data_IF_708464355549
#
_entry.id   IF_708464355549
#
_cell.length_a   1.000
_cell.length_b   1.000
_cell.length_c   1.000
_cell.angle_alpha   90.00
_cell.angle_beta   90.00
_cell.angle_gamma   90.00
#
_symmetry.space_group_name_H-M   'P 1'
#
loop_
_entity.id
_entity.type
_entity.pdbx_description
1 polymer ?
#
# COMPACT_ATOMS: atom_id res chain seq x y z
N UNK A 1 -20.27 8.32 3.68
CA UNK A 1 -20.98 6.87 3.71
C UNK A 1 -22.43 6.78 3.23
N UNK A 2 -22.44 6.68 1.43
CA UNK A 2 -23.37 6.74 0.81
C UNK A 2 -24.38 5.15 0.39
N UNK A 3 -25.36 4.99 0.93
CA UNK A 3 -26.03 4.05 0.69
C UNK A 3 -26.06 3.72 -1.09
N UNK A 4 -26.41 2.17 -1.02
CA UNK A 4 -26.39 1.67 -2.76
C UNK A 4 -27.79 2.51 -3.51
N UNK A 5 -28.62 3.17 -3.00
CA UNK A 5 -29.86 3.98 -3.26
C UNK A 5 -29.23 4.95 -3.74
N UNK A 6 -28.37 6.07 -3.14
CA UNK A 6 -27.59 7.29 -3.17
C UNK A 6 -26.62 6.95 -4.58
N UNK A 7 -25.36 5.96 -4.34
CA UNK A 7 -24.81 5.76 -5.70
C UNK A 7 -25.57 5.52 -6.75
N UNK A 8 -26.74 4.86 -6.68
CA UNK A 8 -27.46 5.01 -8.00
C UNK A 8 -28.11 6.55 -8.46
N UNK A 9 -28.41 6.60 -7.74
CA UNK A 9 -29.00 8.03 -7.86
C UNK A 9 -27.86 9.30 -8.29
N UNK A 10 -26.94 9.07 -8.01
CA UNK A 10 -25.61 9.81 -8.36
C UNK A 10 -24.57 9.52 -9.68
N UNK A 11 -25.39 8.35 -10.02
CA UNK A 11 -24.51 7.92 -11.35
C UNK A 11 -25.53 8.47 -12.44
N UNK A 12 -27.05 8.29 -12.22
CA UNK A 12 -28.22 8.57 -13.42
C UNK A 12 -27.96 10.40 -13.49
N UNK A 13 -27.53 11.08 -12.40
CA UNK A 13 -27.08 12.65 -12.38
C UNK A 13 -26.28 12.62 -12.92
N UNK A 14 -25.20 12.13 -12.74
CA UNK A 14 -23.65 12.05 -13.61
C UNK A 14 -24.07 11.75 -15.46
N UNK A 15 -24.69 10.86 -15.22
CA UNK A 15 -24.71 10.16 -17.01
C UNK A 15 -25.59 11.29 -17.61
N UNK A 16 -27.09 11.44 -16.77
CA UNK A 16 -28.12 12.86 -17.53
C UNK A 16 -26.81 13.73 -17.57
N UNK A 17 -26.38 14.55 -16.53
CA UNK A 17 -26.15 15.97 -16.66
C UNK A 17 -24.60 16.44 -16.90
N UNK A 18 -23.88 16.08 -15.56
CA UNK A 18 -22.62 16.44 -15.34
C UNK A 18 -21.72 15.84 -16.24
N UNK A 19 -21.65 14.57 -16.85
CA UNK A 19 -20.96 14.27 -18.15
C UNK A 19 -21.08 15.61 -19.29
N UNK A 20 -21.72 16.15 -19.72
CA UNK A 20 -22.37 16.90 -20.41
C UNK A 20 -21.80 18.15 -20.20
N UNK A 21 -22.04 18.75 -19.14
CA UNK A 21 -21.51 19.50 -18.60
C UNK A 21 -19.78 19.47 -18.86
N UNK A 22 -19.53 18.52 -18.18
CA UNK A 22 -17.20 18.33 -18.45
C UNK A 22 -17.32 18.02 -19.79
N UNK A 23 -18.03 17.40 -20.71
CA UNK A 23 -18.12 17.60 -21.75
C UNK A 23 -17.69 18.98 -22.33
N UNK A 24 -18.52 20.26 -22.08
CA UNK A 24 -19.03 21.17 -23.00
C UNK A 24 -17.95 22.00 -22.00
N UNK A 25 -17.49 22.04 -21.43
CA UNK A 25 -16.88 22.77 -20.44
C UNK A 25 -14.85 22.78 -21.20
N UNK A 26 -14.76 21.31 -21.57
CA UNK A 26 -13.35 21.30 -21.62
C UNK A 26 -13.40 20.60 -23.01
N UNK A 27 -14.42 21.45 -24.00
CA UNK A 27 -14.53 20.91 -25.73
C UNK A 27 -13.72 21.46 -25.85
N UNK A 28 -12.95 23.15 -26.10
CA UNK A 28 -12.18 23.70 -26.56
C UNK A 28 -11.31 23.61 -26.32
N UNK A 29 -10.78 23.25 -25.19
CA UNK A 29 -9.33 23.26 -24.57
C UNK A 29 -8.64 21.82 -25.48
N UNK A 30 -7.13 21.50 -25.42
CA UNK A 30 -6.33 20.72 -25.88
C UNK A 30 -5.60 20.38 -24.67
N UNK A 31 -5.44 19.14 -24.59
CA UNK A 31 -4.75 18.96 -23.16
C UNK A 31 -3.82 17.41 -24.39
N UNK A 32 -2.89 17.74 -24.03
CA UNK A 32 -1.42 16.24 -24.14
C UNK A 32 -2.06 15.27 -23.48
N UNK A 33 -2.40 15.40 -22.25
CA UNK A 33 -2.23 13.65 -21.39
C UNK A 33 -3.91 13.90 -20.79
N UNK A 34 -5.19 12.83 -20.56
CA UNK A 34 -5.84 12.96 -19.38
C UNK A 34 -5.29 11.59 -18.54
N UNK A 35 -5.16 12.02 -17.67
CA UNK A 35 -4.44 10.84 -16.62
C UNK A 35 -5.27 10.89 -15.80
N UNK A 36 -5.81 9.15 -15.44
CA UNK A 36 -6.48 8.89 -14.25
C UNK A 36 -5.66 8.04 -13.35
N UNK A 37 -5.73 8.24 -11.61
CA UNK A 37 -4.99 8.02 -11.11
C UNK A 37 -5.43 6.84 -10.11
N UNK A 38 -6.92 6.72 -10.50
CA UNK A 38 -7.68 5.95 -9.59
C UNK A 38 -8.85 5.02 -9.75
N UNK A 39 -8.95 3.97 -9.87
CA UNK A 39 -10.42 3.59 -10.48
C UNK A 39 -11.21 4.63 -9.51
N UNK A 40 -12.35 4.60 -10.59
CA UNK A 40 -13.76 5.08 -10.28
C UNK A 40 -14.46 4.56 -11.34
N UNK A 41 -16.00 4.53 -10.73
CA UNK A 41 -17.12 3.92 -12.25
C UNK A 41 -17.44 4.34 -13.50
N UNK A 42 -17.28 6.09 -13.34
CA UNK A 42 -17.30 7.06 -14.09
C UNK A 42 -15.95 7.56 -15.00
N UNK A 43 -14.91 6.98 -14.96
CA UNK A 43 -13.58 7.26 -14.87
C UNK A 43 -13.35 7.12 -16.43
N UNK A 44 -13.94 6.30 -17.02
CA UNK A 44 -14.09 5.81 -18.66
C UNK A 44 -14.90 6.89 -19.06
N UNK A 45 -15.77 7.20 -18.53
CA UNK A 45 -16.70 7.94 -18.87
C UNK A 45 -16.16 9.76 -19.28
N UNK A 46 -15.87 9.87 -17.93
CA UNK A 46 -14.90 11.26 -18.19
C UNK A 46 -13.87 11.47 -18.90
N UNK A 47 -12.69 10.65 -18.98
CA UNK A 47 -11.95 10.31 -19.69
C UNK A 47 -11.95 10.37 -21.23
N UNK A 48 -13.01 10.14 -22.15
CA UNK A 48 -13.70 10.35 -23.02
C UNK A 48 -14.54 11.36 -23.33
N UNK A 49 -14.46 12.00 -22.16
CA UNK A 49 -14.76 13.76 -22.77
C UNK A 49 -13.42 14.97 -22.94
N UNK A 50 -12.55 14.75 -22.96
CA UNK A 50 -11.70 15.00 -23.27
C UNK A 50 -10.61 14.79 -24.32
N UNK A 51 -10.44 15.63 -25.37
CA UNK A 51 -9.21 15.30 -26.60
C UNK A 51 -7.98 15.34 -25.83
N UNK A 52 -7.19 14.32 -25.76
CA UNK A 52 -5.84 13.99 -25.13
C UNK A 52 -5.51 12.29 -25.06
N UNK A 53 -4.11 12.32 -25.31
CA UNK A 53 -3.94 10.71 -24.75
C UNK A 53 -4.31 10.43 -23.52
N UNK A 54 -5.13 9.23 -23.54
CA UNK A 54 -5.63 8.99 -22.08
C UNK A 54 -4.82 8.02 -21.43
N UNK A 55 -4.06 7.97 -20.29
CA UNK A 55 -3.37 7.14 -19.39
C UNK A 55 -4.07 7.04 -18.41
N UNK A 56 -3.91 5.36 -17.42
CA UNK A 56 -4.66 5.20 -16.46
C UNK A 56 -3.48 4.38 -15.97
N UNK A 57 -3.32 5.34 -14.45
CA UNK A 57 -2.13 4.10 -13.46
C UNK A 57 -3.23 2.83 -12.85
N UNK A 58 -3.14 1.79 -13.10
CA UNK A 58 -3.56 0.86 -12.81
C UNK A 58 -2.51 -0.01 -11.58
N UNK A 59 -3.50 0.09 -10.44
CA UNK A 59 -2.97 -0.15 -8.93
C UNK A 59 -3.10 -1.76 -8.62
N UNK A 60 -4.18 -2.53 -9.18
CA UNK A 60 -4.52 -4.05 -9.30
C UNK A 60 -5.19 -4.16 -10.57
N UNK A 61 -4.20 -4.82 -11.46
CA UNK A 61 -4.96 -5.63 -12.62
C UNK A 61 -5.84 -6.96 -12.44
N UNK A 62 -5.28 -7.65 -11.44
CA UNK A 62 -6.32 -8.81 -10.29
C UNK A 62 -6.48 -8.60 -9.29
N UNK A 63 -7.79 -8.77 -9.23
CA UNK A 63 -8.80 -8.59 -8.24
C UNK A 63 -9.03 -9.96 -7.26
N UNK A 64 -9.08 -9.39 -6.17
CA UNK A 64 -8.72 -9.88 -5.05
C UNK A 64 -10.10 -11.37 -4.79
N UNK A 65 -9.94 -11.87 -4.35
CA UNK A 65 -11.16 -12.97 -3.75
C UNK A 65 -12.59 -12.21 -3.15
N UNK A 66 -13.35 -12.03 -3.74
CA UNK A 66 -14.35 -11.08 -3.39
C UNK A 66 -15.16 -10.76 -4.32
N UNK A 67 -14.33 -10.11 -5.04
CA UNK A 67 -14.93 -8.77 -6.11
C UNK A 67 -16.03 -9.64 -6.94
N UNK A 68 -17.34 -8.40 -7.01
CA UNK A 68 -18.28 -8.61 -7.69
C UNK A 68 -18.36 -8.58 -8.86
N UNK A 69 -18.54 -9.28 -10.30
CA UNK A 69 -18.59 -9.33 -11.25
C UNK A 69 -19.10 -7.88 -11.98
N UNK A 70 -20.22 -7.34 -11.51
CA UNK A 70 -20.35 -6.00 -12.20
C UNK A 70 -19.04 -5.03 -12.17
N UNK A 71 -18.07 -5.16 -10.52
CA UNK A 71 -16.84 -4.57 -11.27
C UNK A 71 -16.27 -5.03 -11.49
N UNK A 72 -15.66 -6.24 -11.57
CA UNK A 72 -15.10 -6.84 -13.04
C UNK A 72 -14.70 -5.95 -14.02
N UNK A 73 -16.42 -5.99 -14.27
CA UNK A 73 -16.56 -5.57 -16.25
C UNK A 73 -16.80 -3.98 -16.16
N UNK A 74 -16.72 -3.52 -14.81
CA UNK A 74 -16.53 -1.52 -15.16
C UNK A 74 -14.70 -1.45 -14.87
N UNK A 75 -14.19 -2.30 -14.01
CA UNK A 75 -12.68 -2.41 -14.16
C UNK A 75 -12.48 -2.27 -15.66
N UNK A 76 -12.55 -3.23 -15.82
CA UNK A 76 -12.32 -4.28 -17.69
C UNK A 76 -13.03 -2.73 -18.39
N UNK A 77 -13.71 -2.01 -18.51
CA UNK A 77 -14.09 -1.42 -19.13
C UNK A 77 -13.35 0.14 -19.39
N UNK A 78 -13.01 0.32 -18.17
CA UNK A 78 -12.18 1.56 -17.37
C UNK A 78 -10.86 1.20 -18.04
N UNK A 79 -9.78 -0.07 -17.76
CA UNK A 79 -8.32 -0.36 -18.30
C UNK A 79 -8.88 -0.04 -20.27
N UNK A 80 -9.71 -0.74 -20.39
CA UNK A 80 -9.73 -0.63 -21.50
C UNK A 80 -10.10 0.97 -22.69
N UNK A 81 -10.79 2.10 -22.05
CA UNK A 81 -11.05 3.23 -22.37
C UNK A 81 -9.50 4.08 -22.63
N UNK A 82 -8.60 3.12 -22.32
CA UNK A 82 -7.18 4.22 -22.25
C UNK A 82 -6.30 3.96 -23.68
N UNK A 83 -5.42 4.67 -23.76
CA UNK A 83 -4.21 4.85 -24.26
C UNK A 83 -2.92 4.15 -24.33
N UNK A 84 -2.57 4.67 -23.14
CA UNK A 84 -1.45 3.89 -22.36
C UNK A 84 -2.02 3.36 -20.70
N UNK A 85 -1.16 2.37 -20.68
CA UNK A 85 -1.44 2.31 -19.10
C UNK A 85 0.04 2.17 -18.41
N UNK A 86 -0.08 2.74 -16.97
CA UNK A 86 0.98 2.80 -15.75
C UNK A 86 0.21 1.30 -15.10
N UNK A 87 1.29 0.60 -15.35
CA UNK A 87 1.61 -0.75 -13.86
C UNK A 87 2.80 0.09 -12.54
N UNK A 88 2.40 -0.37 -11.35
CA UNK A 88 3.02 0.09 -10.45
C UNK A 88 4.23 -1.43 -10.04
N UNK A 89 3.86 -2.51 -10.82
CA UNK A 89 4.68 -2.95 -10.60
C UNK A 89 5.09 -3.90 -11.99
N UNK A 90 6.44 -4.37 -12.47
CA UNK A 90 7.33 -5.29 -14.07
C UNK A 90 5.94 -6.12 -13.88
N UNK A 91 5.54 -6.92 -13.02
CA UNK A 91 5.02 -8.14 -13.47
C UNK A 91 3.91 -7.85 -13.79
N UNK A 92 3.19 -6.74 -13.48
CA UNK A 92 1.61 -6.57 -13.96
C UNK A 92 1.61 -6.09 -15.61
N UNK A 93 3.02 -6.12 -16.02
CA UNK A 93 2.77 -5.50 -17.60
C UNK A 93 2.17 -6.95 -18.37
N UNK A 94 2.75 -8.11 -18.31
CA UNK A 94 2.50 -9.55 -18.93
C UNK A 94 1.11 -9.89 -18.67
N UNK A 95 0.78 -9.49 -17.11
CA UNK A 95 -0.55 -9.62 -16.72
C UNK A 95 -1.66 -8.81 -17.52
N UNK A 96 -1.15 -7.58 -17.19
CA UNK A 96 -2.33 -6.50 -18.21
C UNK A 96 -2.51 -6.89 -19.96
N UNK A 97 -1.28 -7.08 -20.17
CA UNK A 97 -1.27 -7.48 -21.60
C UNK A 97 -2.27 -8.60 -21.87
N UNK A 98 -1.78 -9.62 -21.21
CA UNK A 98 -2.93 -11.45 -21.26
C UNK A 98 -4.52 -10.50 -21.23
N UNK A 99 -4.86 -10.06 -19.82
CA UNK A 99 -6.10 -10.13 -19.08
C UNK A 99 -6.90 -8.62 -19.88
N UNK A 100 -6.18 -8.23 -20.52
CA UNK A 100 -7.25 -6.78 -21.20
C UNK A 100 -6.83 -6.63 -22.39
N UNK A 101 -5.90 -7.36 -22.90
CA UNK A 101 -5.29 -7.65 -24.79
C UNK A 101 -4.39 -6.01 -25.16
N UNK A 102 -3.88 -5.58 -24.14
CA UNK A 102 -3.13 -4.31 -25.00
C UNK A 102 -1.69 -4.77 -24.91
N UNK A 103 -1.40 -4.04 -26.28
CA UNK A 103 0.28 -4.50 -26.70
C UNK A 103 1.01 -4.15 -25.48
N UNK A 104 2.43 -4.50 -24.95
CA UNK A 104 3.41 -4.43 -23.78
C UNK A 104 3.94 -2.84 -24.42
N UNK A 105 4.01 -2.57 -25.79
CA UNK A 105 4.70 -1.04 -26.05
C UNK A 105 3.53 -0.04 -25.61
N UNK A 106 2.24 -0.22 -24.61
CA UNK A 106 1.08 0.89 -24.19
C UNK A 106 1.51 0.54 -22.59
N UNK A 107 1.72 -0.46 -22.24
CA UNK A 107 2.01 -0.59 -21.04
C UNK A 107 3.43 -0.74 -20.56
N UNK A 108 3.57 0.51 -19.28
CA UNK A 108 4.71 1.53 -18.94
C UNK A 108 4.75 0.95 -17.41
N UNK A 109 6.45 1.04 -16.62
CA UNK A 109 6.09 0.81 -15.28
C UNK A 109 6.14 2.06 -15.03
N UNK A 110 5.96 2.22 -13.86
CA UNK A 110 6.15 3.77 -12.89
C UNK A 110 6.35 2.98 -11.60
N UNK A 111 7.08 3.36 -10.68
CA UNK A 111 6.90 2.92 -9.01
C UNK A 111 6.18 3.59 -8.15
N UNK A 112 5.60 3.29 -6.93
CA UNK A 112 5.13 3.88 -6.75
C UNK A 112 6.07 5.05 -6.09
N UNK A 113 5.21 6.37 -6.05
CA UNK A 113 6.38 7.37 -5.45
C UNK A 113 6.34 7.71 -4.09
N UNK A 114 7.01 8.03 -3.84
CA UNK A 114 7.31 8.49 -2.15
C UNK A 114 6.14 9.24 -1.67
N UNK A 115 5.94 9.22 -0.03
CA UNK A 115 4.43 9.84 0.72
C UNK A 115 5.16 11.17 1.55
N UNK A 116 5.93 11.83 1.01
CA UNK A 116 6.63 13.00 1.49
C UNK A 116 5.58 13.92 2.41
N UNK A 117 4.16 13.91 1.59
CA UNK A 117 3.07 14.61 2.22
C UNK A 117 2.49 14.16 4.04
N UNK A 118 2.75 12.96 4.15
CA UNK A 118 2.96 12.53 5.61
C UNK A 118 3.55 13.27 6.48
N UNK A 119 4.52 13.74 6.30
CA UNK A 119 5.79 14.37 7.17
C UNK A 119 5.05 15.33 7.22
N UNK A 120 4.51 16.42 6.19
CA UNK A 120 4.37 17.78 6.16
C UNK A 120 3.07 18.08 6.87
N UNK A 121 2.39 16.76 7.10
CA UNK A 121 0.81 16.88 8.16
C UNK A 121 1.01 16.69 9.50
N UNK A 122 2.42 16.14 9.51
CA UNK A 122 2.79 15.83 10.90
C UNK A 122 2.36 16.89 12.27
N UNK A 123 0.70 16.76 12.87
CA UNK A 123 1.26 17.44 14.27
C UNK A 123 1.39 16.94 15.08
N UNK A 124 2.59 17.44 15.87
CA UNK A 124 3.52 16.67 16.62
C UNK A 124 2.20 16.93 18.10
N UNK A 125 1.36 15.80 18.28
CA UNK A 125 1.08 15.38 19.43
C UNK A 125 2.22 14.70 20.36
N UNK A 126 2.86 14.89 21.01
CA UNK A 126 3.58 14.48 21.91
C UNK A 126 2.97 13.20 22.40
N UNK A 127 3.48 12.00 21.59
CA UNK A 127 2.59 10.25 21.91
C UNK A 127 3.44 10.05 23.21
N UNK A 128 2.12 9.97 24.06
CA UNK A 128 2.48 9.58 24.83
C UNK A 128 3.29 8.36 25.56
N UNK A 129 4.70 7.93 24.54
CA UNK A 129 5.26 6.78 24.64
C UNK A 129 6.39 6.89 25.43
N UNK A 130 6.60 8.09 26.71
CA UNK A 130 7.60 7.92 27.56
C UNK A 130 7.56 6.80 28.63
N UNK A 131 6.94 5.97 27.67
CA UNK A 131 6.95 4.23 28.82
C UNK A 131 8.11 3.01 28.12
N UNK A 132 8.08 3.09 26.66
CA UNK A 132 8.96 2.98 25.51
C UNK A 132 10.78 3.42 25.97
N UNK A 133 11.12 2.42 26.75
CA UNK A 133 12.94 2.46 26.76
C UNK A 133 13.75 2.54 25.28
N UNK A 134 14.91 3.34 25.17
CA UNK A 134 15.09 3.35 24.49
C UNK A 134 15.46 2.02 23.30
N UNK A 135 15.54 0.84 24.31
CA UNK A 135 16.29 -0.44 23.75
C UNK A 135 15.18 -1.40 23.31
N UNK A 136 13.77 -0.87 23.45
CA UNK A 136 12.84 -1.79 23.23
C UNK A 136 12.59 -1.41 21.77
N UNK A 137 12.60 -2.92 21.26
CA UNK A 137 12.22 -3.13 19.93
C UNK A 137 10.52 -3.06 19.63
N UNK A 138 9.97 -2.33 18.91
CA UNK A 138 8.36 -2.05 18.50
C UNK A 138 7.91 -3.06 17.08
N UNK A 139 7.72 -3.85 17.01
CA UNK A 139 7.08 -4.72 15.81
C UNK A 139 5.35 -3.90 15.06
N UNK A 140 5.45 -3.13 14.27
CA UNK A 140 4.28 -2.30 14.01
C UNK A 140 3.32 -3.46 12.60
N UNK A 141 2.40 -4.10 12.66
CA UNK A 141 1.69 -4.03 12.11
C UNK A 141 0.44 -2.55 11.75
N UNK A 142 0.84 -2.19 10.22
CA UNK A 142 -0.27 -1.21 10.18
C UNK A 142 -0.86 -0.82 8.57
N UNK A 143 -2.38 -0.73 8.75
CA UNK A 143 -3.32 -0.20 7.57
C UNK A 143 -4.24 -1.56 7.60
N UNK A 144 -5.15 -1.57 6.80
CA UNK A 144 -6.64 -2.44 6.58
C UNK A 144 -6.33 -3.45 7.47
N UNK A 145 -7.14 -4.16 8.46
CA UNK A 145 -7.28 -5.44 9.06
C UNK A 145 -7.70 -6.18 8.14
N UNK A 146 -7.07 -7.35 6.95
CA UNK A 146 -7.67 -8.17 5.93
C UNK A 146 -7.07 -9.28 6.20
N UNK A 147 -7.65 -10.31 6.01
CA UNK A 147 -7.40 -11.79 6.03
C UNK A 147 -6.10 -11.91 4.96
N UNK A 148 -5.85 -12.09 3.99
CA UNK A 148 -4.88 -11.94 2.88
C UNK A 148 -3.71 -11.17 3.79
N UNK A 149 -3.59 -10.15 4.51
CA UNK A 149 -2.46 -9.25 4.90
C UNK A 149 -1.59 -10.10 6.39
N UNK A 150 -2.30 -11.89 6.41
CA UNK A 150 -1.50 -12.38 7.76
C UNK A 150 -1.72 -12.09 8.66
N UNK A 151 -2.23 -11.54 9.42
CA UNK A 151 -2.18 -10.77 10.50
C UNK A 151 -2.56 -12.28 11.65
N UNK A 152 -3.12 -12.98 11.10
CA UNK A 152 -2.85 -14.70 12.42
C UNK A 152 -1.68 -15.12 12.27
N UNK A 153 -0.89 -14.92 11.30
CA UNK A 153 0.43 -15.58 11.19
C UNK A 153 1.52 -14.33 12.46
N UNK A 154 1.69 -13.21 11.82
CA UNK A 154 2.10 -11.96 13.18
C UNK A 154 1.56 -12.83 14.59
N UNK A 155 0.34 -12.90 14.92
CA UNK A 155 -0.12 -13.46 16.25
C UNK A 155 0.69 -14.18 16.65
N UNK A 156 0.77 -15.56 16.06
CA UNK A 156 1.31 -16.98 16.34
C UNK A 156 2.83 -16.93 16.37
N UNK A 157 3.66 -16.04 15.11
CA UNK A 157 5.35 -15.93 15.24
C UNK A 157 5.46 -14.62 16.58
N UNK A 158 4.45 -13.75 17.09
CA UNK A 158 4.48 -13.27 17.90
C UNK A 158 4.34 -13.69 19.23
N UNK A 159 3.72 -14.58 19.45
CA UNK A 159 3.70 -15.41 20.75
C UNK A 159 4.19 -16.10 21.34
N UNK A 160 5.18 -16.72 19.92
CA UNK A 160 6.24 -17.99 20.52
C UNK A 160 7.51 -16.75 20.74
N UNK A 161 7.76 -15.82 20.03
CA UNK A 161 9.15 -15.22 20.27
C UNK A 161 8.75 -14.11 21.33
N UNK A 162 7.38 -13.82 22.23
CA UNK A 162 7.77 -13.02 23.16
C UNK A 162 8.05 -13.46 24.73
N UNK A 163 7.77 -15.37 24.45
CA UNK A 163 8.27 -16.23 25.71
C UNK A 163 9.42 -16.06 25.71
N UNK A 164 10.58 -16.03 24.97
CA UNK A 164 12.03 -15.60 24.72
C UNK A 164 12.89 -14.67 26.39
N UNK A 165 12.99 -15.20 27.16
CA UNK A 165 13.06 -14.62 28.04
C UNK A 165 14.50 -13.31 27.52
N UNK A 166 14.10 -12.42 28.61
CA UNK A 166 15.01 -11.03 28.34
C UNK A 166 14.65 -10.21 27.00
N UNK A 167 13.44 -10.38 26.27
CA UNK A 167 13.30 -9.96 25.18
C UNK A 167 12.25 -8.58 25.67
N UNK A 168 13.20 -7.66 25.02
CA UNK A 168 11.79 -6.20 25.40
C UNK A 168 11.55 -5.76 24.31
N UNK A 169 10.46 -6.57 23.65
CA UNK A 169 9.37 -6.42 22.69
C UNK A 169 8.33 -6.02 22.51
N UNK A 170 7.53 -4.81 22.24
CA UNK A 170 5.97 -4.94 21.71
C UNK A 170 5.57 -4.84 20.38
N UNK A 171 4.24 -5.28 20.03
CA UNK A 171 3.98 -5.29 19.14
C UNK A 171 2.33 -4.40 18.80
N UNK A 172 2.64 -3.62 18.21
CA UNK A 172 1.72 -2.58 17.81
C UNK A 172 0.27 -2.72 16.21
N UNK A 173 -0.58 -2.79 16.49
CA UNK A 173 -1.17 -3.28 15.44
C UNK A 173 -2.36 -2.07 15.24
N UNK A 174 -2.45 -1.13 14.18
CA UNK A 174 -2.88 -0.11 13.94
C UNK A 174 -3.75 0.09 12.66
N UNK A 175 -5.01 0.18 12.48
CA UNK A 175 -5.66 0.51 11.06
C UNK A 175 -6.92 -0.63 11.41
N UNK A 176 -7.53 0.15 10.88
CA UNK A 176 -9.37 -0.32 10.51
C UNK A 176 -9.99 -1.45 9.75
N UNK A 177 -10.40 -2.66 10.18
CA UNK A 177 -10.96 -3.73 9.89
C UNK A 177 -11.61 -4.68 11.12
N UNK A 178 -12.29 -5.73 10.90
CA UNK A 178 -12.74 -6.63 11.32
C UNK A 178 -11.58 -7.46 12.42
N UNK A 179 -11.09 -6.78 13.49
CA UNK A 179 -10.45 -7.57 14.69
C UNK A 179 -10.65 -8.48 15.28
N UNK A 180 -12.13 -8.10 14.85
CA UNK A 180 -13.04 -9.33 16.42
C UNK A 180 -12.64 -10.68 15.52
N UNK A 181 -12.58 -10.79 14.28
CA UNK A 181 -11.85 -12.17 13.98
C UNK A 181 -10.64 -12.77 14.82
N UNK A 182 -9.94 -11.68 14.89
CA UNK A 182 -8.70 -12.51 15.71
C UNK A 182 -8.35 -12.04 17.34
N UNK A 183 -9.11 -11.88 17.50
CA UNK A 183 -9.41 -11.60 19.34
C UNK A 183 -8.47 -12.63 20.26
N UNK A 184 -9.29 -14.08 19.25
CA UNK A 184 -8.81 -15.77 19.77
C UNK A 184 -6.90 -15.53 19.96
N UNK A 185 -6.39 -15.46 18.37
CA UNK A 185 -5.25 -15.44 18.26
C UNK A 185 -4.61 -14.72 19.34
N UNK A 186 -4.73 -13.19 19.38
CA UNK A 186 -4.30 -12.22 20.50
C UNK A 186 -4.91 -12.33 22.19
N UNK A 187 -5.42 -13.18 22.43
CA UNK A 187 -5.24 -13.27 23.63
C UNK A 187 -4.63 -14.01 24.67
N UNK A 188 -4.16 -13.52 26.04
CA UNK A 188 -3.20 -13.31 26.29
C UNK A 188 -1.66 -13.32 25.62
N UNK A 189 -1.49 -12.42 25.00
CA UNK A 189 -0.31 -12.31 24.16
C UNK A 189 -0.21 -11.11 25.15
N UNK A 190 1.67 -11.26 25.94
CA UNK A 190 1.43 -10.00 26.71
C UNK A 190 2.19 -8.63 25.31
N UNK A 191 2.22 -7.50 26.02
CA UNK A 191 2.77 -6.39 25.36
C UNK A 191 2.27 -5.89 23.74
N UNK A 192 1.35 -6.77 23.46
CA UNK A 192 0.51 -5.73 22.16
C UNK A 192 -0.91 -4.76 22.51
N UNK A 193 -0.25 -3.71 21.59
CA UNK A 193 -1.68 -2.81 21.30
C UNK A 193 -1.87 -2.94 20.06
N UNK A 194 -3.48 -2.66 20.46
CA UNK A 194 -4.59 -2.65 19.02
C UNK A 194 -5.27 -1.18 18.90
N UNK A 195 -4.83 -0.61 18.06
CA UNK A 195 -5.59 0.50 17.15
C UNK A 195 -6.57 0.32 16.11
N UNK A 196 -7.34 -0.52 16.65
CA UNK A 196 -8.87 -0.88 15.58
C UNK A 196 -9.46 0.65 15.46
N UNK A 197 -8.93 1.34 14.72
CA UNK A 197 -10.12 2.34 13.61
C UNK A 197 -9.13 2.76 12.82
N UNK A 198 -9.96 3.85 11.77
CA UNK A 198 -9.03 4.57 10.71
C UNK A 198 -7.80 5.50 11.56
N UNK A 199 -6.74 5.34 10.72
CA UNK A 199 -5.50 6.19 11.29
C UNK A 199 -5.48 7.10 10.12
N UNK A 200 -5.74 8.74 10.67
CA UNK A 200 -5.67 9.85 10.08
C UNK A 200 -4.34 10.16 9.62
N UNK A 201 -4.55 10.81 8.01
CA UNK A 201 -2.79 11.26 7.54
C UNK A 201 -1.56 11.86 8.50
N UNK A 202 -2.54 12.77 9.33
CA UNK A 202 -1.39 13.58 9.98
C UNK A 202 -1.46 12.64 11.50
N UNK A 203 -1.67 11.96 11.67
CA UNK A 203 -1.38 10.67 12.86
C UNK A 203 -0.16 9.38 12.67
N UNK A 204 -0.12 9.43 11.24
CA UNK A 204 0.31 8.40 10.76
C UNK A 204 2.10 8.24 11.44
N UNK A 205 2.44 8.82 11.35
CA UNK A 205 3.88 9.77 11.79
C UNK A 205 4.19 8.99 13.50
N UNK A 206 3.49 9.21 14.16
CA UNK A 206 3.27 8.88 15.44
C UNK A 206 3.45 7.12 15.67
N UNK A 207 3.30 6.39 14.67
CA UNK A 207 3.91 4.92 14.45
C UNK A 207 4.87 4.86 14.16
N UNK A 208 5.33 5.24 13.28
CA UNK A 208 6.27 5.19 12.32
C UNK A 208 7.60 5.36 13.00
N UNK A 209 7.38 7.06 13.65
CA UNK A 209 8.92 7.71 14.74
C UNK A 209 8.83 7.45 15.75
N UNK A 210 8.22 6.40 16.36
CA UNK A 210 8.63 5.08 17.36
C UNK A 210 9.81 4.72 17.71
N UNK A 211 11.16 4.67 17.98
CA UNK A 211 12.35 4.30 18.31
C UNK A 211 12.30 2.97 18.03
N UNK A 212 13.38 2.46 17.45
CA UNK A 212 13.16 0.85 17.07
C UNK A 212 12.10 0.19 16.44
N UNK A 213 11.09 1.12 15.54
CA UNK A 213 9.94 0.54 15.31
C UNK A 213 10.91 -0.53 13.70
N UNK A 214 9.99 -1.51 13.77
CA UNK A 214 9.65 -2.04 12.45
C UNK A 214 8.70 -2.71 12.20
N UNK A 215 8.54 -2.46 10.64
CA UNK A 215 7.14 -2.75 10.07
C UNK A 215 7.03 -4.29 9.73
N UNK A 216 6.36 -5.16 10.02
CA UNK A 216 6.16 -6.61 9.18
C UNK A 216 4.67 -6.36 8.87
N UNK A 217 4.50 -7.05 7.44
CA UNK A 217 3.96 -7.15 6.38
C UNK A 217 4.07 -8.66 6.01
N UNK A 218 3.28 -9.60 6.80
CA UNK A 218 3.13 -11.40 6.81
C UNK A 218 2.05 -11.30 5.56
N UNK A 219 1.78 -10.65 5.01
CA UNK A 219 1.22 -10.98 3.56
C UNK A 219 1.31 -12.35 3.02
N UNK A 220 -0.19 -13.14 2.84
CA UNK A 220 -0.30 -14.25 2.11
C UNK A 220 -0.70 -14.17 0.48
N UNK A 221 -1.50 -12.81 0.27
CA UNK A 221 -1.31 -12.21 -1.46
C UNK A 221 -1.16 -10.87 -1.20
N UNK A 222 -0.72 -10.35 -2.25
CA UNK A 222 -0.40 -8.96 -2.02
C UNK A 222 -0.30 -8.42 -3.61
N UNK A 223 -0.78 -7.77 -4.40
CA UNK A 223 -0.26 -6.65 -5.59
C UNK A 223 1.20 -5.59 -5.23
N UNK A 224 0.21 -5.14 -3.85
CA UNK A 224 1.38 -4.06 -3.91
C UNK A 224 0.94 -3.69 -2.43
N UNK A 225 1.94 -3.03 -1.40
CA UNK A 225 1.53 -2.66 -0.65
C UNK A 225 2.36 -1.05 -0.18
N UNK A 226 0.35 -0.13 -0.24
CA UNK A 226 1.05 1.41 0.32
C UNK A 226 1.68 1.79 1.39
N UNK A 227 1.73 0.81 2.41
CA UNK A 227 2.55 0.66 3.77
C UNK A 227 4.13 0.81 3.43
N UNK A 228 4.48 0.26 2.31
CA UNK A 228 6.07 0.38 2.02
C UNK A 228 6.65 1.91 1.84
N UNK A 229 5.69 2.45 0.89
CA UNK A 229 6.14 3.67 0.89
C UNK A 229 6.45 5.07 1.89
N UNK A 230 5.77 4.69 2.79
CA UNK A 230 5.22 5.07 4.06
C UNK A 230 6.00 4.67 4.87
N UNK A 231 6.38 3.25 5.55
CA UNK A 231 7.61 2.87 5.75
C UNK A 231 9.43 3.52 5.45
N UNK A 232 9.04 3.86 3.77
CA UNK A 232 10.29 4.04 3.36
C UNK A 232 10.61 5.78 3.62
N UNK A 233 9.24 6.48 3.87
CA UNK A 233 9.32 7.78 4.04
C UNK A 233 9.97 8.43 5.67
N UNK A 234 9.52 7.49 6.23
CA UNK A 234 10.04 7.08 7.72
C UNK A 234 11.47 6.40 8.07
N UNK A 235 11.79 6.08 7.64
CA UNK A 235 13.35 5.13 7.73
C UNK A 235 12.95 3.84 8.23
N UNK A 236 11.73 3.32 8.26
CA UNK A 236 11.69 2.01 9.28
C UNK A 236 11.85 1.18 8.46
N UNK A 237 12.61 0.01 8.81
CA UNK A 237 12.53 -1.43 8.44
C UNK A 237 11.42 -2.16 8.37
N UNK A 238 11.66 -2.83 7.39
CA UNK A 238 10.56 -3.91 6.72
C UNK A 238 10.78 -5.29 7.07
N UNK A 239 10.16 -6.04 7.58
CA UNK A 239 9.87 -7.45 6.84
C UNK A 239 8.86 -7.64 6.41
N UNK A 240 9.13 -8.17 5.40
CA UNK A 240 7.92 -8.59 4.18
C UNK A 240 8.04 -10.05 3.90
N UNK A 241 6.66 -10.61 3.82
CA UNK A 241 6.77 -12.10 3.07
C UNK A 241 7.01 -11.96 1.18
N UNK A 242 7.59 -12.64 1.21
CA UNK A 242 8.30 -13.24 -0.22
C UNK A 242 7.04 -12.91 -1.21
N UNK A 243 5.85 -12.22 -1.08
CA UNK A 243 4.43 -12.17 -1.90
C UNK A 243 4.54 -11.02 -3.18
N UNK A 244 3.86 -11.51 -4.03
CA UNK A 244 3.71 -10.61 -5.09
C UNK A 244 4.25 -9.67 -5.52
N UNK A 245 3.91 -8.17 -5.75
CA UNK A 245 4.95 -7.32 -5.69
C UNK A 245 6.43 -6.74 -4.71
N UNK A 246 5.68 -6.82 -3.58
CA UNK A 246 6.19 -6.37 -2.38
C UNK A 246 7.61 -6.40 -2.67
N UNK A 247 8.53 -7.54 -3.09
CA UNK A 247 9.71 -7.76 -3.24
C UNK A 247 10.52 -6.38 -4.45
N UNK A 248 9.14 -6.53 -5.06
CA UNK A 248 9.65 -5.36 -6.43
C UNK A 248 9.85 -4.09 -5.88
N UNK A 249 8.76 -3.49 -4.57
CA UNK A 249 8.49 -2.52 -3.90
C UNK A 249 10.06 -2.13 -3.28
N UNK A 250 10.74 -2.93 -2.86
CA UNK A 250 11.94 -2.87 -2.07
C UNK A 250 13.11 -3.45 -2.63
N UNK A 251 13.17 -2.57 -3.86
CA UNK A 251 14.17 -2.43 -4.96
C UNK A 251 14.81 -4.05 -5.17
N UNK A 252 13.83 -4.99 -5.81
CA UNK A 252 14.14 -6.20 -6.12
C UNK A 252 14.83 -7.17 -5.00
N UNK A 253 14.49 -6.97 -3.32
CA UNK A 253 14.96 -7.47 -2.37
C UNK A 253 16.55 -6.79 -1.69
N UNK A 254 16.95 -5.75 -2.64
CA UNK A 254 18.09 -5.35 -2.10
C UNK A 254 17.84 -4.14 -0.53
N UNK A 255 16.51 -3.72 -0.04
CA UNK A 255 16.17 -3.37 0.63
C UNK A 255 14.89 -4.41 1.41
N UNK A 256 14.72 -3.96 2.74
CA UNK A 256 13.96 -5.18 3.58
C UNK A 256 14.07 -6.32 3.71
N UNK A 257 13.70 -7.43 5.08
CA UNK A 257 14.13 -8.66 5.40
C UNK A 257 12.79 -9.70 4.88
N UNK A 258 13.18 -10.46 4.59
CA UNK A 258 12.00 -11.15 3.46
C UNK A 258 11.85 -12.50 4.49
N UNK A 259 10.76 -12.84 4.62
CA UNK A 259 10.33 -14.15 5.29
C UNK A 259 9.42 -14.93 4.36
N UNK A 260 9.20 -16.42 4.32
CA UNK A 260 8.53 -17.23 3.14
C UNK A 260 7.08 -16.44 3.57
N UNK A 261 6.19 -17.01 2.26
CA UNK A 261 4.67 -16.86 2.61
C UNK A 261 4.11 -17.30 3.08
N UNK A 262 3.00 -17.42 4.23
CA UNK A 262 2.54 -18.37 4.85
C UNK A 262 3.32 -19.13 5.93
N UNK A 263 4.38 -18.69 6.41
CA UNK A 263 5.74 -19.31 7.18
C UNK A 263 5.80 -18.65 8.31
N UNK A 264 5.01 -19.05 9.77
CA UNK A 264 5.32 -18.61 10.44
C UNK A 264 6.54 -18.96 11.42
N UNK A 265 7.05 -19.90 11.21
CA UNK A 265 8.96 -20.33 11.79
C UNK A 265 9.91 -19.32 10.85
N UNK A 266 9.32 -19.20 9.63
CA UNK A 266 10.45 -18.16 8.87
C UNK A 266 10.11 -16.67 9.51
N UNK A 267 8.88 -16.42 9.28
CA UNK A 267 8.51 -14.99 10.06
C UNK A 267 8.77 -14.84 11.57
N UNK A 268 9.07 -15.46 12.40
CA UNK A 268 9.71 -15.50 13.56
C UNK A 268 10.98 -15.32 13.99
N UNK A 269 11.66 -16.17 12.88
CA UNK A 269 13.37 -16.01 12.74
C UNK A 269 13.38 -14.89 12.04
N UNK A 270 13.00 -14.02 11.54
CA UNK A 270 13.08 -12.68 10.79
C UNK A 270 12.77 -11.99 11.85
N UNK A 271 11.78 -11.75 12.79
CA UNK A 271 11.54 -10.79 13.82
C UNK A 271 12.97 -11.35 15.25
N UNK A 272 13.00 -12.07 14.86
CA UNK A 272 14.20 -12.58 16.07
C UNK A 272 15.50 -12.13 15.24
N UNK A 273 15.47 -11.94 14.72
CA UNK A 273 17.22 -11.69 13.45
C UNK A 273 17.03 -10.04 13.74
N UNK A 274 16.16 -9.32 13.28
CA UNK A 274 15.87 -8.25 13.60
C UNK A 274 17.02 -7.88 15.16
N UNK A 275 16.24 -8.41 15.90
CA UNK A 275 16.41 -8.02 17.56
C UNK A 275 17.70 -8.12 17.54
N UNK A 276 18.65 -9.34 16.90
CA UNK A 276 19.84 -9.39 17.69
C UNK A 276 20.86 -9.06 16.35
N UNK A 277 20.07 -8.10 15.07
CA UNK A 277 21.08 -6.98 14.61
C UNK A 277 21.11 -6.37 14.22
N UNK A 278 20.97 -4.99 15.27
CA UNK A 278 20.75 -3.74 15.69
C UNK A 278 21.66 -2.84 14.28
N UNK A 279 22.76 -3.54 14.13
CA UNK A 279 24.03 -2.97 13.23
C UNK A 279 23.78 -3.41 12.23
N UNK A 280 22.87 -3.96 11.53
CA UNK A 280 22.34 -4.56 10.27
C UNK A 280 21.34 -3.41 9.97
N UNK A 281 20.18 -3.50 10.91
CA UNK A 281 18.98 -2.85 10.59
C UNK A 281 19.78 -0.99 10.30
N UNK A 282 20.68 -0.94 11.26
CA UNK A 282 21.28 0.47 11.04
C UNK A 282 21.58 0.60 9.54
N UNK A 283 22.32 -0.54 9.01
CA UNK A 283 22.97 -0.68 7.51
C UNK A 283 21.66 -0.50 6.38
N UNK A 284 20.60 -1.50 6.86
CA UNK A 284 19.55 -1.01 5.99
C UNK A 284 19.08 -0.16 6.24
N UNK A 285 18.35 0.80 6.83
CA UNK A 285 17.92 2.27 7.18
C UNK A 285 18.68 3.52 5.82
N UNK A 286 20.11 2.84 5.79
CA UNK A 286 21.17 3.72 4.95
C UNK A 286 20.40 3.93 3.56
N UNK A 287 20.56 2.23 3.20
CA UNK A 287 19.97 1.90 1.57
C UNK A 287 18.53 2.18 1.49
N UNK A 288 17.21 2.45 2.69
CA UNK A 288 16.60 3.11 2.25
C UNK A 288 16.10 3.87 2.15
N UNK A 289 17.46 4.97 3.57
CA UNK A 289 17.06 6.49 2.65
C UNK A 289 17.87 6.50 1.01
N UNK A 290 19.12 5.86 0.55
CA UNK A 290 19.36 6.12 -0.95
C UNK A 290 18.44 5.63 -1.85
N UNK A 291 17.57 4.47 -1.41
CA UNK A 291 16.71 4.37 -2.26
C UNK A 291 14.95 5.24 -2.38
N UNK A 292 15.07 6.21 -1.22
CA UNK A 292 13.50 6.70 -1.24
C UNK A 292 14.33 8.35 -2.47
N UNK A 293 15.03 8.64 -2.34
CA UNK A 293 15.60 9.63 -3.66
C UNK A 293 15.27 9.02 -5.21
N UNK A 294 15.22 7.33 -5.44
CA UNK A 294 14.85 7.11 -6.65
C UNK A 294 13.54 7.05 -7.00
N UNK A 295 12.55 7.16 -5.86
CA UNK A 295 11.14 7.19 -5.68
C UNK A 295 10.56 8.96 -5.78
N UNK A 296 11.34 10.37 -5.77
CA UNK A 296 10.79 11.12 -5.66
C UNK A 296 9.67 11.52 -7.01
N UNK A 297 8.96 12.02 -6.65
CA UNK A 297 7.77 12.04 -8.02
C UNK A 297 8.65 12.77 -9.48
N UNK A 298 9.21 14.08 -9.20
CA UNK A 298 10.06 14.47 -10.16
C UNK A 298 11.31 13.33 -10.69
N UNK A 299 11.08 12.30 -10.43
CA UNK A 299 12.18 11.24 -11.35
C UNK A 299 11.49 10.16 -11.67
N UNK A 300 10.21 9.88 -11.13
CA UNK A 300 9.26 8.82 -11.52
C UNK A 300 8.65 9.32 -12.51
N UNK A 301 7.79 10.36 -12.59
CA UNK A 301 7.01 10.88 -13.84
C UNK A 301 7.69 11.25 -14.84
N UNK A 302 8.86 11.47 -14.91
CA UNK A 302 9.49 11.53 -16.12
C UNK A 302 9.34 10.39 -17.62
N UNK A 303 8.39 9.23 -16.86
CA UNK A 303 8.33 8.49 -17.82
C UNK A 303 6.80 8.46 -18.86
N UNK A 304 6.03 9.67 -17.69
CA UNK A 304 4.48 10.16 -18.52
C UNK A 304 5.46 11.11 -19.47
N UNK A 305 6.10 12.00 -19.27
CA UNK A 305 6.92 12.51 -20.51
C UNK A 305 6.96 12.38 -21.70
N UNK A 306 7.82 10.77 -21.61
CA UNK A 306 8.09 10.01 -22.99
C UNK A 306 7.30 9.16 -23.06
N UNK A 307 5.98 9.50 -22.55
CA UNK A 307 4.82 8.15 -23.11
C UNK A 307 3.98 8.98 -24.53
#
# INVERSE_FOLDING_TARGET
TGTRKTAIQASFKFFLKEKFKIKSKYKSLQFDYAISTFYHPWASSVLKCVKAKRITICHDPIHHSGVKTLEKILTFHYIKSSDEIIVLTRSFITLVSKNFGFSEKHIHYMPHGRMSEYRKKETFLPSDHSYMNEETINFLFFGRIEKYKGIQLLAKAYKELVQTPHLDITLTIAGSGNFAEYIEEFRNIPNVTVINRYIPDNEIGQYFSIPNTIVVLPYIDASQSGVIPIALEYNTPIIASETGGLKEQLNNGEIGIFCKVNDINSLKEKMAWCIHNPGKLKEERKKMASYLHELDWEVITRIIINI
#
